data_IF_296104190601
#
_entry.id   IF_296104190601
#
_cell.length_a   1.000
_cell.length_b   1.000
_cell.length_c   1.000
_cell.angle_alpha   90.00
_cell.angle_beta   90.00
_cell.angle_gamma   90.00
#
_symmetry.space_group_name_H-M   'P 1'
#
loop_
_entity.id
_entity.type
_entity.pdbx_description
1 polymer ?
#
# COMPACT_ATOMS: atom_id res chain seq x y z
N UNK A 1 6.84 -5.86 44.54
CA UNK A 1 5.55 -5.95 43.80
C UNK A 1 5.91 -5.58 42.55
N UNK A 2 5.87 -7.00 41.74
CA UNK A 2 5.59 -6.95 40.80
C UNK A 2 4.62 -7.01 39.61
N UNK A 3 4.25 -5.61 39.27
CA UNK A 3 3.51 -4.83 38.29
C UNK A 3 3.90 -5.89 37.07
N UNK A 4 2.76 -6.56 36.54
CA UNK A 4 2.89 -7.38 35.48
C UNK A 4 2.65 -6.08 34.55
N UNK A 5 3.99 -5.69 34.26
CA UNK A 5 3.48 -4.52 33.33
C UNK A 5 4.26 -5.60 31.94
N UNK A 6 2.45 -5.87 31.60
CA UNK A 6 2.93 -6.44 29.86
C UNK A 6 3.83 -5.78 29.10
N UNK A 7 5.27 -6.13 29.10
CA UNK A 7 6.29 -5.28 28.47
C UNK A 7 5.58 -5.38 26.85
N UNK A 8 5.05 -4.69 26.24
CA UNK A 8 5.09 -4.36 24.77
C UNK A 8 6.14 -5.15 24.16
N UNK A 9 6.27 -6.12 23.31
CA UNK A 9 7.12 -6.85 22.04
C UNK A 9 8.13 -5.38 21.59
N UNK A 10 9.15 -5.51 21.96
CA UNK A 10 10.31 -4.65 21.43
C UNK A 10 9.82 -4.47 19.55
N UNK A 11 9.32 -3.75 19.28
CA UNK A 11 9.58 -3.08 17.69
C UNK A 11 10.72 -3.54 17.36
N UNK A 12 11.31 -4.04 16.07
CA UNK A 12 12.45 -4.19 15.73
C UNK A 12 12.36 -3.50 14.18
N UNK A 13 12.94 -2.82 14.49
CA UNK A 13 12.88 -1.43 13.19
C UNK A 13 14.47 -1.23 13.16
N UNK A 14 14.50 -0.62 11.73
CA UNK A 14 15.87 -0.08 11.20
C UNK A 14 15.71 0.75 11.70
N UNK A 15 17.15 1.46 11.65
CA UNK A 15 18.12 2.54 12.41
C UNK A 15 17.36 3.98 11.39
N UNK A 16 17.82 4.87 11.48
CA UNK A 16 17.73 5.29 11.19
C UNK A 16 18.62 6.09 10.17
N UNK A 17 20.11 5.09 10.08
CA UNK A 17 20.89 5.01 9.16
C UNK A 17 20.29 4.16 8.20
N UNK A 18 20.09 3.29 8.64
CA UNK A 18 19.70 2.17 7.91
C UNK A 18 18.77 2.58 6.82
N UNK A 19 17.20 3.02 7.38
CA UNK A 19 16.85 3.92 6.72
C UNK A 19 17.01 4.96 5.50
N UNK A 20 18.15 5.61 5.91
CA UNK A 20 18.98 6.35 4.93
C UNK A 20 19.52 5.73 4.02
N UNK A 21 20.34 4.38 3.93
CA UNK A 21 20.73 4.00 3.23
C UNK A 21 19.66 3.34 1.89
N UNK A 22 18.70 2.43 2.73
CA UNK A 22 17.28 2.07 2.16
C UNK A 22 16.75 3.23 0.91
N UNK A 23 16.45 4.56 1.64
CA UNK A 23 16.50 5.59 0.90
C UNK A 23 17.08 6.18 -0.40
N UNK A 24 18.70 5.74 0.12
CA UNK A 24 19.60 6.31 -0.96
C UNK A 24 19.70 4.83 -2.33
N UNK A 25 19.43 3.82 -1.50
CA UNK A 25 19.68 2.69 -2.53
C UNK A 25 18.42 2.49 -3.71
N UNK A 26 17.23 2.39 -3.07
CA UNK A 26 16.31 2.94 -3.92
C UNK A 26 16.19 3.83 -4.98
N UNK A 27 16.85 5.02 -4.98
CA UNK A 27 16.95 6.35 -5.60
C UNK A 27 17.94 5.82 -7.01
N UNK A 28 18.69 4.71 -6.51
CA UNK A 28 19.80 4.10 -7.51
C UNK A 28 18.93 3.83 -8.88
N UNK A 29 19.30 3.85 -10.11
CA UNK A 29 19.48 3.61 -11.45
C UNK A 29 17.97 1.79 -11.17
N UNK A 30 19.08 0.73 -10.23
CA UNK A 30 18.80 -0.59 -10.42
C UNK A 30 18.65 -0.53 -8.66
N UNK A 31 18.23 0.30 -7.98
CA UNK A 31 17.68 -0.37 -6.61
C UNK A 31 17.17 -1.39 -6.53
N UNK A 32 17.74 -2.00 -5.30
CA UNK A 32 17.32 -2.98 -5.02
C UNK A 32 17.19 -3.29 -2.98
N UNK A 33 16.22 -3.50 -2.40
CA UNK A 33 15.97 -3.65 -0.86
C UNK A 33 15.61 -5.02 -0.95
N UNK A 34 15.99 -5.36 0.16
CA UNK A 34 14.90 -6.89 0.83
C UNK A 34 14.78 -6.35 2.23
N UNK A 35 13.72 -6.61 2.85
CA UNK A 35 13.59 -6.62 4.31
C UNK A 35 12.47 -7.71 4.73
N UNK A 36 12.65 -8.01 5.68
CA UNK A 36 11.97 -9.31 6.30
C UNK A 36 11.34 -7.89 7.35
N UNK A 37 9.41 -8.47 6.79
CA UNK A 37 8.43 -7.98 7.30
C UNK A 37 7.77 -8.50 8.16
N UNK A 38 7.37 -8.93 9.36
CA UNK A 38 6.65 -10.19 10.17
C UNK A 38 6.01 -10.95 9.60
N UNK A 39 7.76 -11.63 9.41
CA UNK A 39 7.87 -13.21 8.73
C UNK A 39 7.27 -13.13 7.37
N UNK A 40 7.38 -11.85 6.59
CA UNK A 40 7.31 -12.08 5.24
C UNK A 40 8.70 -11.29 4.40
N UNK A 41 8.82 -11.65 3.73
CA UNK A 41 9.98 -11.45 2.52
C UNK A 41 9.63 -10.49 1.59
N UNK A 42 9.85 -9.59 2.17
CA UNK A 42 9.42 -7.92 0.44
C UNK A 42 10.86 -7.96 -0.01
N UNK A 43 11.06 -7.40 -1.24
CA UNK A 43 11.99 -7.38 -1.95
C UNK A 43 11.11 -5.76 -3.05
N UNK A 44 11.78 -4.89 -2.31
CA UNK A 44 11.48 -3.42 -3.12
C UNK A 44 12.81 -2.96 -4.19
N UNK A 45 11.73 -3.09 -5.56
CA UNK A 45 12.86 -2.76 -6.47
C UNK A 45 12.50 -1.41 -7.65
N UNK A 46 13.57 -0.38 -7.62
CA UNK A 46 13.46 0.54 -8.86
C UNK A 46 12.89 0.19 -10.27
N UNK A 47 12.12 0.65 -10.80
CA UNK A 47 11.75 0.30 -12.12
C UNK A 47 10.60 1.00 -12.78
N UNK A 48 10.53 0.85 -14.34
CA UNK A 48 9.18 1.87 -14.37
C UNK A 48 7.81 1.15 -14.11
N UNK A 49 7.20 2.33 -13.79
CA UNK A 49 5.89 1.81 -12.99
C UNK A 49 4.84 2.37 -14.25
N UNK A 50 5.03 3.13 -15.02
CA UNK A 50 4.23 3.72 -16.33
C UNK A 50 5.15 4.24 -17.36
N UNK A 51 4.27 5.12 -18.63
CA UNK A 51 4.88 5.37 -19.12
C UNK A 51 5.89 6.70 -18.94
N UNK A 52 7.17 6.25 -19.27
CA UNK A 52 8.06 7.14 -19.11
C UNK A 52 7.84 7.86 -17.85
N UNK A 53 7.84 6.72 -16.57
CA UNK A 53 7.67 6.78 -14.91
C UNK A 53 8.34 5.84 -14.48
N UNK A 54 8.91 6.12 -13.34
CA UNK A 54 9.99 5.11 -12.26
C UNK A 54 9.38 5.53 -11.14
N UNK A 55 9.75 4.55 -11.01
CA UNK A 55 9.11 4.60 -9.23
C UNK A 55 9.44 3.03 -8.32
N UNK A 56 8.65 2.81 -7.49
CA UNK A 56 9.24 1.34 -6.56
C UNK A 56 8.39 0.65 -6.94
N UNK A 57 8.23 -0.62 -6.95
CA UNK A 57 7.53 -1.85 -7.32
C UNK A 57 7.61 -3.00 -6.04
N UNK A 58 7.09 -3.23 -5.29
CA UNK A 58 6.77 -4.43 -4.17
C UNK A 58 6.50 -5.45 -4.15
N UNK A 59 7.24 -6.65 -4.19
CA UNK A 59 7.23 -8.25 -4.33
C UNK A 59 7.46 -8.70 -2.98
N UNK A 60 5.94 -9.01 -2.58
CA UNK A 60 5.87 -9.99 -1.64
C UNK A 60 6.11 -11.72 -1.50
N UNK A 61 6.83 -12.30 -0.56
CA UNK A 61 7.36 -13.04 -1.29
C UNK A 61 8.32 -14.25 -2.51
N UNK A 62 8.41 -13.21 -3.21
CA UNK A 62 9.21 -13.03 -4.28
C UNK A 62 8.17 -12.70 -5.72
N UNK A 63 6.93 -12.47 -5.50
CA UNK A 63 5.42 -12.43 -6.22
C UNK A 63 5.01 -11.41 -5.96
N UNK A 64 4.09 -11.34 -7.30
CA UNK A 64 2.66 -10.00 -6.86
C UNK A 64 1.43 -10.89 -7.69
N UNK A 65 0.69 -11.35 -6.85
CA UNK A 65 -0.40 -12.34 -7.27
C UNK A 65 -1.64 -11.92 -7.52
N UNK A 66 -2.48 -12.38 -8.53
CA UNK A 66 -3.31 -11.61 -8.87
C UNK A 66 -4.47 -11.00 -8.27
N UNK A 67 -4.39 -11.72 -6.92
CA UNK A 67 -5.68 -11.16 -6.54
C UNK A 67 -5.60 -10.41 -5.81
N UNK A 68 -4.47 -9.90 -5.75
CA UNK A 68 -4.05 -8.51 -4.57
C UNK A 68 -4.29 -7.05 -5.43
N UNK A 69 -5.03 -7.40 -7.15
CA UNK A 69 -5.15 -6.15 -7.51
C UNK A 69 -6.81 -6.67 -7.76
N UNK A 70 -7.42 -6.95 -6.90
CA UNK A 70 -8.85 -6.86 -7.04
C UNK A 70 -9.55 -6.01 -6.31
N UNK A 71 -10.60 -5.38 -7.03
CA UNK A 71 -11.80 -5.11 -6.56
C UNK A 71 -12.44 -4.55 -5.81
N UNK A 72 -12.59 -3.91 -4.72
CA UNK A 72 -13.50 -4.44 -3.36
C UNK A 72 -14.43 -2.83 -2.98
N UNK A 73 -15.84 -2.90 -2.63
CA UNK A 73 -16.28 -1.94 -2.45
C UNK A 73 -16.08 -1.05 -1.24
N UNK A 74 -15.87 0.60 -1.27
CA UNK A 74 -15.59 1.08 -0.51
C UNK A 74 -16.59 0.44 0.99
N UNK A 75 -16.10 -0.46 1.77
CA UNK A 75 -16.47 -0.36 3.22
C UNK A 75 -15.77 -0.48 4.34
N UNK A 76 -15.71 -0.30 5.46
CA UNK A 76 -15.15 0.07 6.40
C UNK A 76 -14.12 -0.61 6.98
N UNK A 77 -14.86 -1.66 6.65
CA UNK A 77 -13.64 -3.33 6.90
C UNK A 77 -14.12 -4.35 5.94
N UNK A 78 -13.78 -4.59 4.87
CA UNK A 78 -13.94 -5.81 4.53
C UNK A 78 -13.05 -7.29 4.60
N UNK A 79 -13.56 -8.06 5.19
CA UNK A 79 -12.25 -9.38 5.51
C UNK A 79 -11.71 -10.24 4.35
N UNK A 80 -12.32 -9.92 2.95
CA UNK A 80 -11.72 -10.40 1.98
C UNK A 80 -10.42 -9.99 0.93
N UNK A 81 -10.46 -8.38 2.06
CA UNK A 81 -9.03 -8.32 1.37
C UNK A 81 -7.72 -8.69 2.00
N UNK A 82 -6.79 -9.56 0.97
CA UNK A 82 -6.15 -9.99 1.91
C UNK A 82 -5.42 -9.29 2.75
N UNK A 83 -4.57 -9.52 4.06
CA UNK A 83 -3.36 -9.12 5.12
C UNK A 83 -2.42 -8.58 4.13
N UNK A 84 -2.08 -9.08 3.44
CA UNK A 84 -0.69 -8.76 2.63
C UNK A 84 -0.50 -7.39 1.91
N UNK A 85 -2.04 -6.99 1.35
CA UNK A 85 -2.49 -6.11 0.17
C UNK A 85 -2.41 -4.49 1.13
N UNK A 86 -2.64 -4.72 2.30
CA UNK A 86 -3.03 -3.77 3.33
C UNK A 86 -1.50 -3.35 3.91
N UNK A 87 -0.81 -4.42 4.37
CA UNK A 87 0.27 -4.35 4.56
C UNK A 87 1.62 -3.41 4.02
N UNK A 88 1.40 -3.75 2.84
CA UNK A 88 2.72 -3.01 2.09
C UNK A 88 2.28 -2.65 0.46
N UNK A 89 0.71 -2.87 0.03
CA UNK A 89 0.47 -2.22 -0.98
C UNK A 89 -0.21 -0.70 -1.03
N UNK A 90 0.00 0.24 -1.52
CA UNK A 90 -0.46 1.44 -1.88
C UNK A 90 -2.19 1.60 -1.79
N UNK A 91 -2.94 1.37 -1.10
CA UNK A 91 -4.57 2.08 -1.37
C UNK A 91 -4.82 2.73 -1.95
N UNK A 92 -5.55 2.34 -3.07
CA UNK A 92 -6.52 3.29 -3.83
C UNK A 92 -7.91 3.46 -4.15
N UNK A 93 -8.78 4.61 -3.60
CA UNK A 93 -9.76 5.03 -3.82
C UNK A 93 -10.41 5.85 -5.09
N UNK A 94 -11.23 4.67 -5.44
CA UNK A 94 -11.84 5.29 -6.74
C UNK A 94 -13.23 5.50 -7.29
N UNK A 95 -13.76 6.42 -7.64
CA UNK A 95 -15.02 6.31 -8.53
C UNK A 95 -15.40 4.98 -9.11
N UNK A 96 -16.15 4.68 -9.26
CA UNK A 96 -16.92 3.39 -10.18
C UNK A 96 -17.26 4.20 -11.51
N UNK A 97 -17.98 4.99 -11.41
CA UNK A 97 -18.40 5.84 -12.37
C UNK A 97 -16.81 7.04 -12.76
N UNK A 98 -17.12 6.88 -14.05
CA UNK A 98 -16.22 7.74 -14.52
C UNK A 98 -16.39 9.62 -14.02
N UNK A 99 -15.87 10.68 -14.18
CA UNK A 99 -16.53 12.26 -14.26
C UNK A 99 -17.60 12.61 -15.22
N UNK A 100 -17.45 12.07 -16.00
CA UNK A 100 -18.51 11.76 -17.35
C UNK A 100 -19.94 11.54 -16.98
N UNK A 101 -19.66 10.01 -17.18
CA UNK A 101 -21.06 9.37 -16.36
C UNK A 101 -21.58 9.92 -15.26
N UNK A 102 -20.62 10.52 -13.96
CA UNK A 102 -21.51 11.33 -12.73
C UNK A 102 -21.98 11.97 -13.27
N UNK A 103 -21.42 13.40 -14.00
CA UNK A 103 -21.72 14.59 -14.51
C UNK A 103 -23.21 13.95 -15.14
N UNK A 104 -23.40 12.99 -16.48
CA UNK A 104 -25.03 12.50 -16.93
C UNK A 104 -25.80 12.22 -15.99
N UNK A 105 -25.35 11.40 -14.71
CA UNK A 105 -26.59 11.17 -13.82
C UNK A 105 -26.71 12.24 -12.69
N UNK A 106 -26.30 13.33 -12.44
CA UNK A 106 -26.67 14.79 -11.87
C UNK A 106 -27.62 15.23 -12.99
N UNK A 107 -27.13 15.41 -14.37
CA UNK A 107 -28.48 15.81 -15.03
C UNK A 107 -29.73 14.69 -15.42
N UNK A 108 -29.47 13.99 -15.37
CA UNK A 108 -30.77 12.90 -15.28
C UNK A 108 -31.63 12.91 -14.21
N UNK A 109 -31.25 12.89 -12.82
CA UNK A 109 -31.54 12.12 -11.35
C UNK A 109 -31.11 13.81 -10.67
N UNK A 110 -30.69 14.83 -11.25
CA UNK A 110 -30.27 15.98 -9.85
C UNK A 110 -29.61 15.44 -8.47
N UNK A 111 -29.28 16.50 -7.90
CA UNK A 111 -28.23 16.64 -6.65
C UNK A 111 -28.84 15.53 -5.59
N UNK A 112 -30.01 15.54 -5.34
CA UNK A 112 -30.47 15.11 -4.89
C UNK A 112 -30.63 13.32 -4.68
N UNK A 113 -31.07 12.67 -5.91
CA UNK A 113 -31.13 11.70 -6.27
C UNK A 113 -30.10 10.80 -6.78
N UNK A 114 -29.29 11.32 -7.85
CA UNK A 114 -28.53 10.92 -8.25
C UNK A 114 -27.17 9.78 -7.15
N UNK A 115 -26.82 10.81 -6.09
CA UNK A 115 -26.15 10.03 -5.25
C UNK A 115 -26.61 8.47 -4.28
N UNK A 116 -27.74 8.66 -4.06
CA UNK A 116 -28.66 7.50 -3.75
C UNK A 116 -28.97 6.65 -4.51
N UNK A 117 -28.52 7.14 -6.29
CA UNK A 117 -28.74 6.07 -6.96
C UNK A 117 -27.38 4.99 -7.56
N UNK A 118 -26.09 5.36 -6.32
CA UNK A 118 -25.19 5.09 -5.97
C UNK A 118 -23.97 5.80 -7.03
N UNK A 119 -24.47 6.89 -7.66
CA UNK A 119 -23.45 7.73 -8.35
C UNK A 119 -21.84 8.29 -7.66
N UNK A 120 -22.04 8.36 -6.29
CA UNK A 120 -20.63 8.25 -5.88
C UNK A 120 -20.19 7.00 -5.17
N UNK A 121 -20.79 5.82 -5.72
CA UNK A 121 -19.92 4.92 -5.26
C UNK A 121 -18.55 4.50 -6.06
N UNK A 122 -17.80 4.28 -4.32
CA UNK A 122 -16.41 3.83 -4.40
C UNK A 122 -15.88 2.57 -4.46
N UNK A 123 -14.68 2.13 -4.91
CA UNK A 123 -14.07 1.27 -4.86
C UNK A 123 -12.61 1.20 -4.32
N UNK A 124 -12.02 0.46 -3.98
CA UNK A 124 -10.92 -0.18 -3.18
C UNK A 124 -9.86 -1.37 -3.86
N UNK A 125 -8.83 -0.50 -4.33
CA UNK A 125 -7.42 -1.65 -5.00
C UNK A 125 -6.46 -1.18 -4.11
N UNK A 126 -5.23 -2.25 -4.28
CA UNK A 126 -4.05 -1.98 -3.85
C UNK A 126 -3.24 -2.05 -5.16
N UNK A 127 -2.64 -1.24 -5.06
CA UNK A 127 -1.37 -1.06 -6.05
C UNK A 127 -0.22 -1.45 -5.35
N UNK A 128 1.13 -2.52 -6.01
CA UNK A 128 1.89 -2.55 -5.46
C UNK A 128 3.03 -1.94 -5.71
N UNK A 129 3.02 -0.61 -6.61
CA UNK A 129 3.45 0.51 -7.02
C UNK A 129 3.47 1.67 -6.24
N UNK A 130 4.95 2.33 -6.08
CA UNK A 130 4.95 3.53 -5.18
C UNK A 130 5.72 4.77 -5.87
N UNK A 131 5.28 5.55 -5.69
CA UNK A 131 6.40 7.04 -6.17
C UNK A 131 7.21 7.45 -5.22
N UNK A 132 6.89 7.47 -3.63
CA UNK A 132 7.99 7.71 -3.08
C UNK A 132 8.61 6.89 -1.99
N UNK A 133 10.04 6.63 -1.74
CA UNK A 133 10.46 5.56 -0.62
C UNK A 133 10.09 6.26 0.59
N UNK A 134 9.49 7.49 0.72
CA UNK A 134 9.50 7.94 2.15
C UNK A 134 7.69 7.74 2.43
N UNK A 135 7.05 7.75 1.73
CA UNK A 135 5.55 6.99 1.62
C UNK A 135 5.34 5.62 2.06
N UNK A 136 6.24 5.09 1.14
CA UNK A 136 6.34 3.63 1.44
C UNK A 136 6.58 3.30 2.98
N UNK A 137 8.10 3.67 3.25
CA UNK A 137 8.79 4.00 4.41
C UNK A 137 7.50 3.80 5.51
N UNK A 138 6.38 5.35 5.88
CA UNK A 138 5.46 5.40 6.25
C UNK A 138 4.54 4.55 6.63
N UNK A 139 4.19 4.20 5.54
CA UNK A 139 3.28 2.67 4.93
C UNK A 139 3.50 1.67 5.78
N UNK A 140 5.05 1.08 6.13
CA UNK A 140 5.55 -0.37 6.52
C UNK A 140 5.70 0.17 7.86
N UNK A 141 5.85 1.22 8.37
CA UNK A 141 5.67 1.92 9.61
C UNK A 141 4.34 1.78 10.67
N UNK A 142 3.21 1.93 9.56
CA UNK A 142 2.18 2.50 10.28
C UNK A 142 1.70 0.95 10.52
N UNK A 143 1.62 -0.17 9.01
CA UNK A 143 0.88 -0.92 9.00
C UNK A 143 1.81 -2.23 9.77
N UNK A 144 2.87 -2.55 9.86
CA UNK A 144 3.60 -3.62 10.57
C UNK A 144 4.22 -3.64 11.41
N UNK A 145 4.52 -4.74 12.26
CA UNK A 145 5.21 -4.55 13.34
C UNK A 145 7.03 -4.46 13.81
N UNK A 146 7.35 -5.44 12.82
CA UNK A 146 8.80 -5.83 13.00
C UNK A 146 9.38 -5.46 11.43
N UNK A 147 10.58 -5.01 11.28
CA UNK A 147 11.37 -4.93 9.93
C UNK A 147 12.62 -4.59 10.21
N UNK A 148 13.13 -5.55 9.63
CA UNK A 148 14.41 -5.99 9.84
C UNK A 148 14.97 -5.83 8.11
N UNK A 149 16.45 -5.12 7.70
CA UNK A 149 16.83 -5.15 6.36
C UNK A 149 17.55 -6.54 6.32
N UNK A 150 17.59 -7.00 5.57
CA UNK A 150 18.18 -8.25 4.93
C UNK A 150 19.43 -8.15 4.50
N UNK A 151 20.43 -8.25 4.64
CA UNK A 151 21.90 -8.05 4.18
C UNK A 151 22.67 -9.31 3.52
N UNK A 152 22.81 -9.59 1.94
CA UNK A 152 23.66 -10.63 1.32
C UNK A 152 24.45 -10.80 2.07
#
# INVERSE_FOLDING_TARGET
MTEDREQKPERKLPTKEEWAAIIAELSGSFGLVKLAVDGYDLSITRGQIGKNKLGLIVYINGSIKGIWYAHYRSTDINPEIPEETRRFYRKKTQFLHSAKDRAFWLKVYGKKEAPKRGMDTKFISYDPRWLSATALKQHLLKNNHNIEVVKD
#
